data_IF_725326668109
#
_entry.id   IF_725326668109
#
_cell.length_a   1.000
_cell.length_b   1.000
_cell.length_c   1.000
_cell.angle_alpha   90.00
_cell.angle_beta   90.00
_cell.angle_gamma   90.00
#
_symmetry.space_group_name_H-M   'P 1'
#
loop_
_entity.id
_entity.type
_entity.pdbx_description
1 polymer ?
#
# COMPACT_ATOMS: atom_id res chain seq x y z
N UNK A 1 29.59 2.89 7.08
CA UNK A 1 28.47 3.05 7.99
C UNK A 1 27.10 3.03 6.99
N UNK A 2 26.11 2.02 6.67
CA UNK A 2 25.19 1.74 5.87
C UNK A 2 24.10 2.92 6.63
N UNK A 3 23.55 3.39 6.12
CA UNK A 3 22.17 4.05 6.42
C UNK A 3 21.30 3.09 6.02
N UNK A 4 20.46 1.79 6.95
CA UNK A 4 19.73 1.10 6.20
C UNK A 4 18.11 2.07 5.69
N UNK A 5 18.10 2.75 4.65
CA UNK A 5 17.39 3.01 3.21
C UNK A 5 16.02 2.81 3.86
N UNK A 6 14.99 3.49 4.37
CA UNK A 6 14.00 3.59 4.98
C UNK A 6 13.34 3.26 3.45
N UNK A 7 12.65 2.26 3.26
CA UNK A 7 11.75 2.08 2.02
C UNK A 7 10.65 3.07 2.07
N UNK A 8 10.58 4.22 0.85
CA UNK A 8 9.90 4.74 0.47
C UNK A 8 8.44 4.53 0.25
N UNK A 9 7.07 5.00 0.15
CA UNK A 9 6.39 4.28 -1.05
C UNK A 9 6.45 4.37 -2.18
N UNK A 10 7.18 5.72 -2.70
CA UNK A 10 7.47 5.26 -4.14
C UNK A 10 8.30 4.15 -4.60
N UNK A 11 9.45 3.45 -3.47
CA UNK A 11 10.26 2.62 -3.71
C UNK A 11 9.45 1.33 -3.56
N UNK A 12 8.47 1.39 -2.56
CA UNK A 12 7.32 -0.24 -2.29
C UNK A 12 6.26 0.21 -3.65
N UNK A 13 5.92 1.00 -4.33
CA UNK A 13 4.95 0.85 -5.16
C UNK A 13 5.93 0.36 -6.68
N UNK A 14 7.15 0.69 -6.75
CA UNK A 14 7.91 0.52 -8.27
C UNK A 14 8.20 -0.60 -7.64
N UNK A 15 8.56 -1.46 -6.92
CA UNK A 15 9.12 -3.00 -6.28
C UNK A 15 7.64 -3.87 -6.90
N UNK A 16 6.60 -3.15 -6.01
CA UNK A 16 5.28 -4.23 -6.98
C UNK A 16 4.90 -4.02 -8.08
N UNK A 17 5.10 -3.10 -8.91
CA UNK A 17 4.75 -2.59 -10.40
C UNK A 17 5.95 -3.81 -10.83
N UNK A 18 7.15 -3.81 -10.39
CA UNK A 18 8.39 -4.63 -11.27
C UNK A 18 7.52 -6.02 -10.91
N UNK A 19 7.09 -6.52 -9.87
CA UNK A 19 6.81 -7.53 -9.40
C UNK A 19 5.43 -8.45 -10.47
N UNK A 20 4.60 -7.71 -10.28
CA UNK A 20 3.15 -7.68 -11.16
C UNK A 20 3.63 -7.84 -12.42
N UNK A 21 4.56 -7.21 -13.14
CA UNK A 21 5.19 -7.18 -14.60
C UNK A 21 5.68 -8.55 -14.63
N UNK A 22 6.64 -9.14 -13.91
CA UNK A 22 6.89 -10.51 -13.78
C UNK A 22 6.12 -11.51 -13.83
N UNK A 23 4.98 -11.69 -12.95
CA UNK A 23 4.10 -12.19 -13.18
C UNK A 23 3.25 -12.46 -14.40
N UNK A 24 2.54 -11.30 -14.91
CA UNK A 24 2.08 -11.25 -16.31
C UNK A 24 3.12 -11.81 -17.06
N UNK A 25 4.01 -11.46 -16.94
CA UNK A 25 5.11 -12.30 -18.74
C UNK A 25 5.09 -13.59 -18.38
N UNK A 26 5.02 -14.15 -17.23
CA UNK A 26 4.14 -15.94 -17.54
C UNK A 26 5.64 -16.78 -17.33
N UNK A 27 5.46 -18.04 -17.69
CA UNK A 27 6.83 -18.69 -17.83
C UNK A 27 7.94 -18.87 -16.66
N UNK A 28 7.27 -18.85 -15.17
CA UNK A 28 7.71 -18.81 -14.14
C UNK A 28 6.79 -20.60 -13.39
N UNK A 29 7.80 -21.14 -13.15
CA UNK A 29 7.25 -22.54 -11.98
C UNK A 29 6.57 -21.98 -10.98
N UNK A 30 5.19 -22.91 -10.68
CA UNK A 30 4.40 -22.34 -9.53
C UNK A 30 4.39 -22.51 -8.40
N UNK A 31 6.12 -22.49 -7.77
CA UNK A 31 6.74 -22.33 -6.46
C UNK A 31 7.19 -20.76 -6.52
N UNK A 32 7.69 -20.66 -7.79
CA UNK A 32 8.12 -18.61 -8.00
C UNK A 32 6.91 -17.87 -7.73
N UNK A 33 5.84 -18.11 -8.70
CA UNK A 33 4.48 -17.40 -8.73
C UNK A 33 3.98 -17.44 -7.05
N UNK A 34 4.22 -18.24 -6.48
CA UNK A 34 3.92 -18.07 -4.93
C UNK A 34 4.35 -17.75 -4.36
N UNK A 35 5.73 -17.64 -4.60
CA UNK A 35 6.76 -16.25 -3.66
C UNK A 35 6.58 -15.30 -3.55
N UNK A 36 6.63 -15.01 -5.06
CA UNK A 36 6.36 -13.36 -6.31
C UNK A 36 5.19 -13.24 -5.55
N UNK A 37 3.86 -14.03 -5.43
CA UNK A 37 2.53 -13.21 -4.62
C UNK A 37 2.49 -12.85 -3.57
N UNK A 38 2.98 -13.80 -2.72
CA UNK A 38 3.81 -13.42 -1.24
C UNK A 38 4.10 -12.31 -0.75
N UNK A 39 5.09 -11.46 -1.18
CA UNK A 39 6.16 -10.38 -1.64
C UNK A 39 4.98 -9.75 -2.39
N UNK A 40 4.30 -10.04 -3.63
CA UNK A 40 3.72 -8.95 -3.96
C UNK A 40 2.25 -8.32 -2.50
N UNK A 41 1.94 -9.49 -2.14
CA UNK A 41 0.85 -9.30 -0.74
C UNK A 41 1.64 -8.38 0.47
N UNK A 42 2.95 -8.67 0.84
CA UNK A 42 3.76 -7.86 1.91
C UNK A 42 4.11 -6.48 0.94
N UNK A 43 4.51 -6.07 -0.02
CA UNK A 43 4.86 -4.85 -0.39
C UNK A 43 3.33 -3.87 -0.74
N UNK A 44 1.86 -4.52 -0.77
CA UNK A 44 0.74 -3.97 -0.76
C UNK A 44 0.32 -3.21 0.85
N UNK A 45 0.40 -4.88 1.38
CA UNK A 45 -0.10 -3.97 2.59
C UNK A 45 0.82 -3.12 3.16
N UNK A 46 2.12 -2.88 3.09
CA UNK A 46 3.06 -1.94 3.58
C UNK A 46 2.72 -0.62 2.91
N UNK A 47 2.24 -0.45 1.25
CA UNK A 47 2.04 0.65 0.98
C UNK A 47 0.54 1.24 1.39
N UNK A 48 -0.35 0.41 1.52
CA UNK A 48 -1.57 0.80 2.45
C UNK A 48 -1.31 1.25 4.00
N UNK A 49 -0.37 0.32 4.73
CA UNK A 49 -0.11 1.10 6.06
C UNK A 49 0.52 2.42 6.26
N UNK A 50 1.14 2.64 4.88
CA UNK A 50 1.86 4.30 4.82
C UNK A 50 1.11 4.97 4.58
N UNK A 51 -0.14 4.86 3.60
CA UNK A 51 -1.43 5.56 3.32
C UNK A 51 -2.22 5.74 4.37
N UNK A 52 -2.03 5.10 5.29
CA UNK A 52 -3.06 4.86 6.57
C UNK A 52 -2.21 5.81 7.72
N UNK A 53 -0.83 5.64 7.73
CA UNK A 53 0.00 6.47 8.56
C UNK A 53 -0.39 7.72 8.36
N UNK A 54 -0.31 7.99 6.79
CA UNK A 54 0.09 9.67 6.64
C UNK A 54 -1.37 10.59 6.80
N UNK A 55 -3.09 9.54 6.44
CA UNK A 55 -3.90 10.08 6.24
C UNK A 55 -4.31 10.18 8.17
N UNK A 56 -4.05 9.18 9.21
CA UNK A 56 -3.81 9.32 10.26
C UNK A 56 -3.07 10.67 10.79
N UNK A 57 -2.24 10.81 10.38
CA UNK A 57 -1.12 12.36 10.55
C UNK A 57 -1.88 13.71 10.12
N UNK A 58 -2.37 13.37 8.91
CA UNK A 58 -3.49 14.51 8.30
C UNK A 58 -4.71 14.89 9.25
N UNK A 59 -5.68 14.08 9.48
CA UNK A 59 -6.94 14.05 10.79
C UNK A 59 -6.00 14.90 11.77
N UNK A 60 -4.95 14.37 12.24
CA UNK A 60 -4.69 15.05 13.56
C UNK A 60 -4.56 16.36 13.48
N UNK A 61 -3.64 16.81 12.32
CA UNK A 61 -3.43 18.30 11.71
C UNK A 61 -4.75 19.29 11.59
N UNK A 62 -5.52 18.17 10.92
CA UNK A 62 -6.84 19.04 10.59
C UNK A 62 -7.45 19.40 11.84
N UNK A 63 -8.09 18.06 12.65
CA UNK A 63 -8.46 18.48 13.90
C UNK A 63 -7.98 19.57 15.38
N UNK A 64 -6.70 19.82 14.89
CA UNK A 64 -5.96 21.03 15.78
C UNK A 64 -6.02 22.52 15.19
N UNK A 65 -6.23 22.32 13.59
CA UNK A 65 -6.33 23.76 13.18
C UNK A 65 -8.35 24.09 12.62
N UNK A 66 -9.40 23.25 12.81
CA UNK A 66 -10.24 23.37 12.52
C UNK A 66 -11.25 22.09 13.05
N UNK A 67 -11.44 22.46 14.82
CA UNK A 67 -12.26 21.90 15.71
C UNK A 67 -13.63 20.65 15.15
N UNK A 68 -13.07 19.82 14.29
CA UNK A 68 -14.04 18.92 13.78
C UNK A 68 -14.17 18.85 12.37
N UNK A 69 -13.54 18.31 11.96
CA UNK A 69 -13.97 17.62 10.40
C UNK A 69 -13.33 15.95 10.17
N UNK A 70 -14.28 15.16 9.99
CA UNK A 70 -14.11 13.13 10.15
C UNK A 70 -14.24 13.18 8.74
N UNK A 71 -12.75 12.78 8.20
CA UNK A 71 -12.54 11.93 6.50
C UNK A 71 -13.70 10.61 6.47
N UNK A 72 -14.25 10.06 7.32
CA UNK A 72 -15.32 8.94 7.57
C UNK A 72 -16.33 9.13 6.60
N UNK A 73 -16.96 10.19 5.76
CA UNK A 73 -18.06 10.52 5.10
C UNK A 73 -17.43 10.34 3.45
N UNK A 74 -16.30 10.24 3.04
CA UNK A 74 -16.07 10.72 2.10
C UNK A 74 -15.80 9.10 0.51
N UNK A 75 -16.13 8.07 1.49
CA UNK A 75 -15.83 6.53 0.57
C UNK A 75 -17.21 5.74 1.04
N UNK A 76 -18.26 6.13 0.29
CA UNK A 76 -19.41 4.93 -0.36
C UNK A 76 -18.47 3.68 0.16
N UNK A 77 -18.68 2.70 0.54
CA UNK A 77 -18.27 1.71 0.72
C UNK A 77 -18.96 0.94 -0.80
N UNK A 78 -18.34 0.09 -1.42
CA UNK A 78 -18.94 -0.57 -3.13
C UNK A 78 -19.73 -1.72 -1.98
N UNK A 79 -20.80 -1.25 -1.73
CA UNK A 79 -22.52 -2.52 -1.57
C UNK A 79 -22.70 -2.97 -2.65
N UNK A 80 -21.85 -3.76 -2.97
CA UNK A 80 -21.91 -4.17 -4.14
C UNK A 80 -21.36 -5.90 -4.81
N UNK A 81 -21.58 -7.00 -3.79
CA UNK A 81 -21.82 -8.40 -4.64
C UNK A 81 -22.50 -9.22 -3.33
N UNK A 82 -23.71 -9.20 -3.68
CA UNK A 82 -24.37 -10.34 -3.59
C UNK A 82 -23.80 -11.58 -4.49
#
# INVERSE_FOLDING_TARGET
MAAKKKTTFEDNIQKLEELVAQMEEGGMPLEQSLALYEKGIALARACTGWLDETEQKLKVLTEDELGGVTLKDALPGEDGNE
#
